data_IF_940349741857
#
_entry.id   IF_940349741857
#
_cell.length_a   1.000
_cell.length_b   1.000
_cell.length_c   1.000
_cell.angle_alpha   90.00
_cell.angle_beta   90.00
_cell.angle_gamma   90.00
#
_symmetry.space_group_name_H-M   'P 1'
#
loop_
_entity.id
_entity.type
_entity.pdbx_description
1 polymer ?
#
# COMPACT_ATOMS: atom_id res chain seq x y z
N UNK A 1 -7.89 -6.70 9.30
CA UNK A 1 -6.84 -7.45 8.62
C UNK A 1 -5.44 -6.78 8.97
N UNK A 2 -4.44 -8.09 9.71
CA UNK A 2 -3.00 -7.18 10.20
C UNK A 2 -2.17 -7.47 8.68
N UNK A 3 -1.57 -6.32 8.93
CA UNK A 3 0.01 -6.23 8.05
C UNK A 3 0.11 -7.36 7.46
N UNK A 4 0.55 -7.33 6.09
CA UNK A 4 0.87 -8.91 5.54
C UNK A 4 2.23 -8.53 4.86
N UNK A 5 3.25 -9.76 5.24
CA UNK A 5 4.66 -9.44 4.94
C UNK A 5 4.99 -10.16 3.32
N UNK A 6 4.52 -10.60 3.16
CA UNK A 6 4.17 -11.26 1.67
C UNK A 6 3.70 -10.91 0.76
N UNK A 7 4.38 -10.59 -0.68
CA UNK A 7 4.36 -10.04 -2.13
C UNK A 7 3.49 -10.83 -2.97
N UNK A 8 1.92 -10.31 -3.43
CA UNK A 8 0.90 -11.07 -3.91
C UNK A 8 2.21 -12.23 -4.88
N UNK A 9 1.95 -13.30 -5.12
CA UNK A 9 1.91 -13.74 -6.20
C UNK A 9 1.55 -13.35 -7.74
N UNK A 10 0.38 -12.67 -7.81
CA UNK A 10 -0.31 -12.92 -9.18
C UNK A 10 -0.45 -11.06 -8.92
N UNK A 11 -0.44 -10.26 -9.94
CA UNK A 11 -0.56 -8.92 -10.15
C UNK A 11 -2.03 -8.97 -10.26
N UNK A 12 -3.09 -8.08 -9.41
CA UNK A 12 -3.95 -7.84 -9.42
C UNK A 12 -4.25 -6.98 -11.02
N UNK A 13 -5.44 -7.03 -11.49
CA UNK A 13 -6.05 -5.84 -12.25
C UNK A 13 -6.20 -4.89 -11.51
N UNK A 14 -6.40 -3.78 -12.70
CA UNK A 14 -7.12 -2.32 -11.73
C UNK A 14 -8.04 -2.48 -11.46
N UNK A 15 -8.96 -3.29 -12.25
CA UNK A 15 -10.66 -3.59 -12.67
C UNK A 15 -11.01 -4.20 -10.79
N UNK A 16 -10.12 -4.93 -10.16
CA UNK A 16 -10.50 -5.57 -9.47
C UNK A 16 -10.02 -4.96 -8.05
N UNK A 17 -8.86 -3.86 -8.20
CA UNK A 17 -8.96 -2.78 -7.10
C UNK A 17 -9.63 -2.09 -7.22
N UNK A 18 -10.14 -1.41 -8.38
CA UNK A 18 -11.40 -0.10 -8.00
C UNK A 18 -12.44 -1.22 -7.59
N UNK A 19 -12.81 -2.12 -7.60
CA UNK A 19 -14.21 -2.84 -7.37
C UNK A 19 -14.06 -3.93 -5.09
N UNK A 20 -13.05 -3.07 -5.05
CA UNK A 20 -12.92 -3.32 -3.59
C UNK A 20 -13.56 -2.31 -2.56
N UNK A 21 -13.95 -2.66 -1.92
CA UNK A 21 -15.15 -2.34 -1.04
C UNK A 21 -14.46 -1.80 0.59
N UNK A 22 -13.68 -2.77 0.92
CA UNK A 22 -13.05 -2.45 2.34
C UNK A 22 -11.99 -1.44 2.22
N UNK A 23 -11.62 -0.57 3.21
CA UNK A 23 -10.54 0.10 3.45
C UNK A 23 -9.17 -0.98 3.24
N UNK A 24 -7.93 0.21 1.85
CA UNK A 24 -7.30 -1.02 1.89
C UNK A 24 -6.03 -0.02 1.62
N UNK A 25 -4.61 -0.09 2.02
CA UNK A 25 -3.55 0.04 1.86
C UNK A 25 -2.77 -1.15 0.88
N UNK A 26 -2.25 -0.62 -0.40
CA UNK A 26 -1.70 -1.01 -1.55
C UNK A 26 -0.27 -0.43 -1.47
N UNK A 27 0.62 -1.64 -1.04
CA UNK A 27 1.97 -0.95 -1.02
C UNK A 27 3.13 -1.69 -2.18
N UNK A 28 3.25 -1.09 -3.17
CA UNK A 28 4.32 -0.48 -4.27
C UNK A 28 5.34 -0.75 -3.57
N UNK A 29 6.19 -1.81 -4.32
CA UNK A 29 7.66 -2.09 -3.76
C UNK A 29 8.58 -3.21 -4.36
N UNK A 30 9.57 -3.78 -4.08
CA UNK A 30 10.22 -4.67 -4.31
C UNK A 30 10.96 -5.75 -3.45
N UNK A 31 11.45 -6.47 -3.47
CA UNK A 31 11.86 -7.52 -2.37
C UNK A 31 13.34 -7.28 -2.01
N UNK A 32 13.48 -6.36 -2.98
CA UNK A 32 15.41 -6.08 -3.14
C UNK A 32 15.50 -4.34 -2.81
N UNK A 33 14.33 -3.76 -2.63
CA UNK A 33 14.31 -2.29 -2.56
C UNK A 33 15.07 -2.15 -1.05
N UNK A 34 15.79 -1.04 -0.93
CA UNK A 34 16.35 -0.89 0.57
C UNK A 34 15.04 0.21 1.30
N UNK A 35 14.56 0.85 0.63
CA UNK A 35 13.58 1.72 1.26
C UNK A 35 12.32 1.28 1.31
N UNK A 36 12.20 0.18 0.74
CA UNK A 36 11.02 -0.66 0.68
C UNK A 36 11.09 -1.45 2.46
N UNK A 37 12.41 -1.70 2.41
CA UNK A 37 12.66 -2.87 3.70
C UNK A 37 12.78 -1.50 4.79
N UNK A 38 13.05 -0.71 4.95
CA UNK A 38 13.45 0.09 5.98
C UNK A 38 11.89 0.62 6.09
N UNK A 39 10.79 0.61 5.44
CA UNK A 39 9.87 1.21 5.75
C UNK A 39 8.99 0.03 6.70
N UNK A 40 9.19 -1.12 6.33
CA UNK A 40 8.64 -2.08 7.13
C UNK A 40 8.04 -1.96 8.32
N UNK A 41 9.09 -1.27 8.96
CA UNK A 41 8.57 -1.23 10.49
C UNK A 41 7.98 -0.18 11.33
N UNK A 42 7.82 1.12 10.20
CA UNK A 42 7.10 2.18 10.74
C UNK A 42 5.85 1.25 9.89
N UNK A 43 5.51 1.07 8.84
CA UNK A 43 3.77 0.37 8.50
C UNK A 43 3.44 -0.54 9.38
N UNK A 44 4.88 -1.44 9.61
CA UNK A 44 3.92 -2.49 11.06
C UNK A 44 3.45 -1.73 12.08
N UNK A 45 3.94 -0.60 12.62
CA UNK A 45 3.42 0.34 13.84
C UNK A 45 2.18 0.81 13.78
N UNK A 46 2.12 1.57 12.62
CA UNK A 46 1.18 2.28 12.06
C UNK A 46 -0.04 1.60 11.75
N UNK A 47 -0.23 0.66 11.32
CA UNK A 47 -1.46 -0.92 11.12
C UNK A 47 -1.79 -1.51 12.40
N UNK A 48 -1.10 -1.53 13.45
CA UNK A 48 -1.68 -1.92 14.59
C UNK A 48 -2.80 -1.37 15.42
N UNK A 49 -3.14 -0.42 14.67
CA UNK A 49 -4.18 0.62 15.23
C UNK A 49 -5.66 0.22 14.30
N UNK A 50 -4.88 -0.20 13.22
CA UNK A 50 -6.04 -0.17 12.09
C UNK A 50 -6.43 -1.65 11.58
N UNK A 51 -6.84 -2.55 12.37
CA UNK A 51 -6.90 -4.14 12.00
C UNK A 51 -8.05 -3.95 10.53
N UNK A 52 -8.90 -3.07 10.71
CA UNK A 52 -9.49 -3.48 9.64
C UNK A 52 -9.33 -2.73 8.35
N UNK A 53 -8.13 -2.76 8.10
CA UNK A 53 -7.45 -1.75 7.15
C UNK A 53 -6.79 -3.23 6.50
N UNK A 54 -7.25 -3.45 4.90
CA UNK A 54 -6.74 -4.38 4.36
C UNK A 54 -5.25 -4.24 3.72
N UNK A 55 -4.39 -4.85 3.37
CA UNK A 55 -3.12 -4.88 3.18
C UNK A 55 -2.65 -5.40 1.79
N UNK A 56 -1.99 -4.96 1.01
CA UNK A 56 -1.56 -5.71 -0.18
C UNK A 56 -0.07 -4.60 -0.80
N UNK A 57 0.89 -6.17 -0.41
CA UNK A 57 1.86 -5.92 -1.24
C UNK A 57 2.16 -6.37 -2.41
N UNK A 58 2.27 -5.33 -3.58
CA UNK A 58 2.44 -5.92 -4.98
C UNK A 58 4.05 -5.45 -5.34
N UNK A 59 4.61 -6.43 -6.23
CA UNK A 59 5.71 -6.35 -6.24
C UNK A 59 5.51 -5.30 -7.81
N UNK A 60 6.03 -4.43 -7.81
CA UNK A 60 6.57 -3.52 -8.85
C UNK A 60 7.93 -3.42 -9.97
N UNK A 61 7.63 -3.26 -11.08
CA UNK A 61 8.82 -3.24 -12.19
C UNK A 61 8.62 -2.63 -13.40
N UNK A 62 9.15 -3.34 -14.12
CA UNK A 62 9.43 -3.20 -15.76
C UNK A 62 8.27 -3.75 -16.28
N UNK A 63 7.24 -2.95 -16.84
CA UNK A 63 6.06 -3.97 -17.50
C UNK A 63 4.62 -4.00 -16.60
N UNK A 64 5.47 -3.93 -15.23
CA UNK A 64 4.02 -3.80 -14.33
C UNK A 64 2.71 -3.43 -15.05
N UNK A 65 1.85 -3.67 -15.02
CA UNK A 65 0.27 -2.78 -15.48
C UNK A 65 -0.62 -2.04 -14.43
N UNK A 66 -0.14 -2.67 -13.11
CA UNK A 66 -1.09 -2.17 -12.30
C UNK A 66 -0.21 -1.09 -11.58
N UNK A 67 1.50 -0.94 -11.27
CA UNK A 67 2.27 0.36 -11.31
C UNK A 67 1.87 1.09 -11.73
N UNK A 68 1.87 1.12 -12.92
CA UNK A 68 1.72 1.98 -14.43
C UNK A 68 0.28 2.84 -14.18
N UNK A 69 -0.87 1.92 -14.03
CA UNK A 69 -2.07 2.76 -14.21
C UNK A 69 -2.26 3.34 -12.85
N UNK A 70 -1.41 3.50 -11.50
CA UNK A 70 -1.14 4.34 -10.53
C UNK A 70 -0.18 4.99 -10.52
N UNK A 71 0.57 5.63 -11.37
CA UNK A 71 1.70 5.86 -11.97
C UNK A 71 2.81 6.35 -11.14
N UNK A 72 3.34 4.55 -10.66
CA UNK A 72 4.22 4.79 -9.28
C UNK A 72 5.37 4.65 -10.01
N UNK A 73 6.47 5.53 -9.37
CA UNK A 73 7.17 5.95 -9.96
C UNK A 73 8.65 5.75 -8.76
N UNK A 74 8.18 5.48 -7.60
CA UNK A 74 9.64 5.34 -6.49
C UNK A 74 8.82 4.54 -5.60
N UNK A 75 9.85 3.70 -4.94
CA UNK A 75 9.64 2.28 -4.38
C UNK A 75 9.97 2.81 -2.43
N UNK A 76 9.35 2.16 -1.60
CA UNK A 76 8.00 2.23 -1.68
C UNK A 76 6.76 3.77 -1.99
N UNK A 77 5.85 2.87 -2.48
CA UNK A 77 4.52 4.24 -3.06
C UNK A 77 3.26 3.64 -2.10
N UNK A 78 2.92 4.09 -1.00
CA UNK A 78 1.86 3.32 -0.49
C UNK A 78 0.17 4.05 -1.21
N UNK A 79 -0.60 3.58 -1.68
CA UNK A 79 -1.73 3.90 -2.12
C UNK A 79 -2.71 3.59 -0.96
N UNK A 80 -3.41 4.80 -0.49
CA UNK A 80 -4.60 4.55 0.40
C UNK A 80 -6.08 4.74 -0.05
N UNK A 81 -7.02 3.49 0.00
CA UNK A 81 -8.26 3.44 -1.19
C UNK A 81 -9.30 2.95 -0.13
N UNK A 82 -10.49 3.71 -0.24
CA UNK A 82 -11.84 3.43 0.12
C UNK A 82 -12.34 3.54 -0.89
N UNK A 83 -13.35 2.15 -0.83
CA UNK A 83 -14.05 1.77 -1.24
C UNK A 83 -13.92 1.41 -3.07
N UNK A 84 -12.30 1.71 -3.15
CA UNK A 84 -11.95 1.15 -4.66
C UNK A 84 -11.19 3.06 -5.07
N UNK A 85 -11.54 3.83 -4.34
CA UNK A 85 -10.57 5.13 -4.84
C UNK A 85 -9.85 5.33 -4.39
N UNK A 86 -8.51 5.79 -4.55
CA UNK A 86 -7.60 6.55 -3.74
C UNK A 86 -8.21 7.68 -3.46
N UNK A 87 -7.66 7.85 -1.65
CA UNK A 87 -7.90 9.18 -0.77
C UNK A 87 -6.98 10.02 -0.76
N UNK A 88 -5.67 8.93 -0.86
CA UNK A 88 -4.17 9.48 -0.52
C UNK A 88 -3.19 8.82 -0.70
N UNK A 89 -1.53 8.92 -1.09
CA UNK A 89 -0.87 8.16 -1.37
C UNK A 89 0.61 8.94 -0.63
N UNK A 90 1.44 7.89 -0.22
CA UNK A 90 2.82 8.82 0.58
C UNK A 90 3.94 7.52 -0.27
N UNK A 91 4.73 8.40 -0.90
CA UNK A 91 6.05 8.28 -1.01
C UNK A 91 7.30 7.96 -0.17
N UNK A 92 7.58 6.78 -0.20
CA UNK A 92 8.78 6.91 1.04
C UNK A 92 8.13 7.50 2.24
N UNK A 93 7.55 7.10 3.02
CA UNK A 93 7.03 7.75 4.28
C UNK A 93 8.00 8.05 5.45
N UNK A 94 8.35 8.83 6.04
CA UNK A 94 9.74 9.25 7.12
C UNK A 94 9.71 8.81 8.26
N UNK A 95 8.28 8.04 8.50
CA UNK A 95 7.61 8.03 9.94
C UNK A 95 6.10 7.00 10.44
N UNK A 96 5.91 6.86 11.00
CA UNK A 96 4.94 5.96 11.46
C UNK A 96 3.43 7.22 11.64
N UNK A 97 3.87 8.00 11.71
CA UNK A 97 2.44 9.17 12.21
C UNK A 97 2.35 9.37 10.66
N UNK A 98 2.56 10.04 9.78
CA UNK A 98 2.61 10.12 8.53
C UNK A 98 1.65 8.80 7.81
N UNK A 99 2.04 7.42 7.88
CA UNK A 99 1.18 6.63 7.63
C UNK A 99 -0.40 6.44 8.82
N UNK A 100 -0.29 6.56 9.71
CA UNK A 100 -1.46 6.63 10.55
C UNK A 100 -2.19 7.79 10.36
N UNK A 101 -1.71 8.96 9.85
CA UNK A 101 -3.00 10.07 9.43
C UNK A 101 -3.65 9.35 8.75
N UNK A 102 -2.73 8.66 7.27
CA UNK A 102 -3.28 8.43 6.07
C UNK A 102 -4.23 7.17 6.26
N UNK A 103 -4.02 6.59 7.07
CA UNK A 103 -4.82 5.34 6.99
C UNK A 103 -6.10 5.96 8.01
N UNK A 104 -6.33 6.78 8.64
CA UNK A 104 -7.34 7.55 9.28
C UNK A 104 -8.24 8.18 8.41
N UNK A 105 -7.46 8.42 7.28
CA UNK A 105 -8.44 8.75 6.35
C UNK A 105 -9.40 7.97 5.84
N UNK A 106 -9.18 6.52 5.65
CA UNK A 106 -9.82 5.74 5.07
C UNK A 106 -10.33 4.60 5.95
N UNK A 107 -9.97 4.60 7.40
CA UNK A 107 -10.29 3.52 8.46
C UNK A 107 -11.68 4.52 8.85
N UNK A 108 -12.84 4.27 8.59
CA UNK A 108 -13.76 5.08 9.27
C UNK A 108 -15.11 4.01 9.45
#
# INVERSE_FOLDING_TARGET
>A
MPMTTTYLEREPAREEIDAMEMPTVLEFGSPWCGFCLSAQPILAAAMEAHPGVNHLKIADGRGSRLGRSFRIKLWPTLVFLDNGEEVTRLVRPPNTHSISQALDRIDG
#
